data_IF_596553926408
#
_entry.id   IF_596553926408
#
_cell.length_a   1.000
_cell.length_b   1.000
_cell.length_c   1.000
_cell.angle_alpha   90.00
_cell.angle_beta   90.00
_cell.angle_gamma   90.00
#
_symmetry.space_group_name_H-M   'P 1'
#
loop_
_entity.id
_entity.type
_entity.pdbx_description
1 polymer ?
#
# COMPACT_ATOMS: atom_id res chain seq x y z
N UNK A 1 -23.59 9.08 5.13
CA UNK A 1 -21.85 8.43 4.91
C UNK A 1 -21.89 7.11 3.80
N UNK A 2 -20.62 7.22 3.29
CA UNK A 2 -20.67 5.94 2.13
C UNK A 2 -20.48 4.64 3.32
N UNK A 3 -21.42 3.61 2.45
CA UNK A 3 -21.09 2.46 3.06
C UNK A 3 -19.36 2.29 2.86
N UNK A 4 -19.01 1.61 3.89
CA UNK A 4 -17.69 0.15 3.53
C UNK A 4 -17.54 -0.14 2.89
N UNK A 5 -16.29 -0.33 2.30
CA UNK A 5 -16.13 -0.96 1.11
C UNK A 5 -15.29 -2.24 1.95
N UNK A 6 -15.93 -3.71 1.29
CA UNK A 6 -15.04 -5.03 1.47
C UNK A 6 -14.29 -5.73 0.28
N UNK A 7 -13.90 -4.64 -0.36
CA UNK A 7 -13.35 -5.41 -1.06
C UNK A 7 -12.16 -4.30 -1.82
N UNK A 8 -11.03 -4.52 -2.25
CA UNK A 8 -10.15 -3.55 -2.93
C UNK A 8 -10.48 -2.94 -4.30
N UNK A 9 -10.21 -1.67 -4.45
CA UNK A 9 -10.75 -0.80 -5.12
C UNK A 9 -9.63 0.01 -6.16
N UNK A 10 -9.23 0.55 -7.24
CA UNK A 10 -8.77 1.50 -7.57
C UNK A 10 -9.40 2.81 -7.35
N UNK A 11 -8.86 3.94 -6.52
CA UNK A 11 -9.50 4.91 -6.66
C UNK A 11 -8.68 6.30 -6.86
N UNK A 12 -9.14 7.77 -6.80
CA UNK A 12 -8.44 8.51 -7.09
C UNK A 12 -8.90 9.86 -5.79
N UNK A 13 -7.30 9.89 -4.80
CA UNK A 13 -7.28 10.70 -3.37
C UNK A 13 -6.57 11.71 -3.78
N UNK A 14 -6.56 12.81 -3.30
CA UNK A 14 -5.68 13.85 -3.04
C UNK A 14 -5.18 13.40 -1.82
N UNK A 15 -3.75 13.07 -1.85
CA UNK A 15 -2.53 12.76 -1.35
C UNK A 15 -1.86 14.70 -0.87
N UNK A 16 -1.77 15.41 -1.44
CA UNK A 16 -1.05 16.07 -1.26
C UNK A 16 -1.10 16.60 -0.06
N UNK A 17 -1.64 16.99 0.87
CA UNK A 17 -1.64 17.39 2.44
C UNK A 17 -0.61 16.35 2.92
N UNK A 18 -0.29 15.53 2.30
CA UNK A 18 0.76 14.07 3.40
C UNK A 18 1.69 14.36 2.30
N UNK A 19 1.98 14.86 1.65
CA UNK A 19 3.19 14.89 0.94
C UNK A 19 3.23 13.43 -0.52
N UNK A 20 1.99 13.31 -1.04
CA UNK A 20 1.91 12.86 -1.93
C UNK A 20 0.93 13.77 -3.39
N UNK A 21 0.62 13.15 -4.14
CA UNK A 21 0.22 13.85 -5.63
C UNK A 21 -1.50 14.54 -5.16
N UNK A 22 -1.94 15.44 -6.15
CA UNK A 22 -3.25 16.06 -5.87
C UNK A 22 -4.00 15.17 -6.58
N UNK A 23 -3.75 14.16 -7.76
CA UNK A 23 -5.08 13.51 -8.46
C UNK A 23 -4.38 11.70 -7.95
N UNK A 24 -3.80 11.63 -7.08
CA UNK A 24 -3.42 10.08 -6.85
C UNK A 24 -3.97 8.81 -7.14
N UNK A 25 -3.97 7.76 -8.12
CA UNK A 25 -4.59 7.26 -8.35
C UNK A 25 -3.79 5.74 -7.71
N UNK A 26 -4.69 5.12 -6.58
CA UNK A 26 -4.11 4.30 -5.78
C UNK A 26 -4.98 3.06 -5.15
N UNK A 27 -4.68 2.01 -5.26
CA UNK A 27 -5.32 0.56 -4.55
C UNK A 27 -5.81 1.12 -3.01
N UNK A 28 -6.91 1.16 -2.65
CA UNK A 28 -7.52 1.61 -1.70
C UNK A 28 -7.92 -0.29 -1.22
N UNK A 29 -7.47 -0.31 -0.17
CA UNK A 29 -8.28 -1.94 0.74
C UNK A 29 -8.27 -1.85 1.88
N UNK A 30 -9.53 -2.60 1.87
CA UNK A 30 -10.20 -2.73 3.66
C UNK A 30 -9.16 -2.75 4.95
N UNK A 31 -9.02 -2.31 5.70
CA UNK A 31 -8.42 -2.73 7.37
C UNK A 31 -9.90 -2.55 7.69
N UNK A 32 -10.34 -3.56 8.86
CA UNK A 32 -11.39 -3.35 9.31
C UNK A 32 -11.05 -3.18 10.75
N UNK A 33 -12.38 -3.20 11.87
CA UNK A 33 -11.86 -2.47 13.16
C UNK A 33 -11.55 -4.04 13.48
N UNK A 34 -10.61 -3.76 14.46
CA UNK A 34 -9.68 -4.99 15.09
C UNK A 34 -9.01 -5.82 14.61
N UNK A 35 -8.99 -5.71 12.80
CA UNK A 35 -7.15 -6.25 12.18
C UNK A 35 -6.12 -5.66 12.10
N UNK A 36 -5.46 -6.64 11.77
CA UNK A 36 -3.92 -6.22 11.20
C UNK A 36 -3.57 -6.25 10.08
N UNK A 37 -2.95 -4.92 9.87
CA UNK A 37 -2.48 -4.64 7.99
C UNK A 37 -1.19 -5.22 7.89
N UNK A 38 -0.33 -5.86 7.16
CA UNK A 38 1.00 -6.04 6.82
C UNK A 38 0.94 -5.97 5.84
N UNK A 39 2.08 -5.10 5.52
CA UNK A 39 2.31 -4.74 4.18
C UNK A 39 3.82 -5.08 4.28
N UNK A 40 4.07 -5.45 2.64
CA UNK A 40 5.69 -5.33 2.27
C UNK A 40 5.64 -5.43 0.79
N UNK A 41 6.69 -5.26 0.16
CA UNK A 41 6.78 -5.49 -1.27
C UNK A 41 8.57 -5.54 -1.82
N UNK A 42 8.39 -5.78 -3.62
CA UNK A 42 9.35 -6.25 -3.86
C UNK A 42 9.27 -5.31 -5.20
N UNK A 43 10.79 -5.10 -5.91
CA UNK A 43 11.22 -4.56 -6.98
C UNK A 43 11.55 -5.55 -8.25
N UNK A 44 10.93 -5.68 -9.29
CA UNK A 44 11.50 -6.43 -10.13
C UNK A 44 12.18 -5.76 -11.33
N UNK A 45 11.61 -3.89 -11.84
CA UNK A 45 12.38 -3.27 -12.36
C UNK A 45 13.33 -2.79 -12.77
N UNK A 46 14.25 -2.66 -13.93
CA UNK A 46 15.25 -1.75 -13.79
C UNK A 46 15.01 -0.23 -13.52
N UNK A 47 13.93 0.30 -13.76
CA UNK A 47 14.09 1.27 -13.25
C UNK A 47 13.67 1.64 -11.59
N UNK A 48 14.12 2.68 -11.09
CA UNK A 48 13.83 3.06 -9.65
C UNK A 48 12.48 2.65 -9.90
N UNK A 49 12.56 1.89 -8.71
CA UNK A 49 10.73 2.06 -8.16
C UNK A 49 10.47 2.67 -6.69
N UNK A 50 9.22 3.01 -6.21
CA UNK A 50 8.97 3.57 -4.81
C UNK A 50 7.47 3.51 -4.80
N UNK A 51 6.78 3.38 -3.41
CA UNK A 51 5.17 3.00 -3.04
C UNK A 51 5.29 4.16 -1.96
N UNK A 52 3.92 4.62 -1.77
CA UNK A 52 3.63 5.01 -0.76
C UNK A 52 2.67 4.58 -0.18
N UNK A 53 2.56 4.13 1.60
CA UNK A 53 1.26 3.41 2.05
C UNK A 53 0.54 4.80 2.85
N UNK A 54 -0.91 4.67 2.83
CA UNK A 54 -1.33 5.44 3.99
C UNK A 54 -2.51 5.11 4.58
N UNK A 55 -2.73 5.20 5.55
CA UNK A 55 -4.20 4.80 6.62
C UNK A 55 -5.07 5.68 6.10
N UNK A 56 -6.22 5.46 5.81
CA UNK A 56 -7.14 6.24 5.73
C UNK A 56 -8.48 5.68 6.57
N UNK A 57 -9.48 6.75 6.84
CA UNK A 57 -10.47 6.57 6.89
C UNK A 57 -11.74 6.41 6.44
N UNK A 58 -12.91 6.02 6.73
CA UNK A 58 -14.13 5.61 6.10
C UNK A 58 -14.44 6.65 5.15
N UNK A 59 -13.95 7.75 5.11
CA UNK A 59 -14.23 8.72 4.04
C UNK A 59 -13.12 9.15 3.60
N UNK A 60 -12.20 8.76 4.06
CA UNK A 60 -10.80 8.70 2.50
C UNK A 60 -9.96 9.81 3.22
N UNK A 61 -9.72 10.76 4.29
CA UNK A 61 -8.88 11.08 4.80
C UNK A 61 -7.93 10.64 5.74
N UNK A 62 -6.81 11.07 5.17
CA UNK A 62 -5.40 10.50 5.56
C UNK A 62 -5.26 10.45 7.36
N UNK A 63 -4.92 9.64 7.47
CA UNK A 63 -4.53 9.46 9.23
C UNK A 63 -2.91 8.62 9.12
N UNK A 64 -2.80 8.58 10.52
CA UNK A 64 -1.43 7.88 10.86
C UNK A 64 -1.18 6.18 10.95
N UNK A 65 -0.55 5.58 10.50
CA UNK A 65 0.75 6.00 9.99
C UNK A 65 0.69 5.90 8.73
N UNK A 66 1.43 6.88 8.17
CA UNK A 66 2.07 6.92 6.89
C UNK A 66 3.39 6.34 6.30
N UNK A 67 4.00 5.50 5.30
CA UNK A 67 5.21 5.36 4.98
C UNK A 67 5.49 5.34 3.40
N UNK A 68 7.05 5.76 3.73
CA UNK A 68 7.43 6.07 1.99
C UNK A 68 8.46 4.95 1.94
N UNK A 69 8.38 3.91 0.40
CA UNK A 69 9.57 2.61 0.83
C UNK A 69 9.77 3.06 -0.50
N UNK A 70 11.48 2.22 -0.29
CA UNK A 70 12.15 2.52 -1.71
C UNK A 70 13.15 1.51 -1.37
N UNK A 71 13.32 0.62 -2.87
CA UNK A 71 13.81 -0.48 -3.36
C UNK A 71 15.52 -0.45 -3.07
N UNK A 72 16.54 -0.58 -2.22
CA UNK A 72 17.70 -0.06 -2.18
C UNK A 72 18.34 -0.94 -3.86
N UNK A 73 17.83 -1.35 -4.60
CA UNK A 73 18.55 -2.39 -6.09
C UNK A 73 17.27 -2.79 -6.79
N UNK A 74 18.29 -2.91 -8.31
CA UNK A 74 17.03 -3.61 -9.44
C UNK A 74 15.80 -4.96 -9.27
N UNK A 75 16.57 -5.54 -8.38
CA UNK A 75 15.85 -6.52 -7.43
C UNK A 75 15.62 -7.42 -6.40
N UNK A 76 15.30 -6.37 -5.34
CA UNK A 76 14.92 -6.02 -4.09
C UNK A 76 14.04 -5.73 -3.50
N UNK A 77 14.04 -6.34 -2.01
CA UNK A 77 13.03 -5.90 -1.09
C UNK A 77 12.96 -4.43 -1.06
N UNK A 78 11.54 -3.60 -0.78
CA UNK A 78 11.74 -2.24 -0.53
C UNK A 78 11.67 -2.23 0.96
N UNK A 79 12.60 -0.98 1.09
CA UNK A 79 12.97 -0.86 2.94
C UNK A 79 11.89 0.18 2.96
N UNK A 80 11.40 0.67 4.32
CA UNK A 80 10.79 1.64 4.90
C UNK A 80 12.15 2.93 4.88
N UNK A 81 11.84 3.71 3.96
CA UNK A 81 12.80 4.83 3.95
C UNK A 81 12.17 6.24 5.29
N UNK A 82 11.01 6.11 4.90
CA UNK A 82 10.35 6.89 6.13
C UNK A 82 9.16 6.84 6.53
N UNK A 83 8.98 6.83 8.21
CA UNK A 83 7.84 6.63 8.56
C UNK A 83 6.90 7.95 9.41
N UNK A 84 6.03 8.06 9.09
CA UNK A 84 4.64 9.34 9.66
C UNK A 84 3.70 8.75 10.90
N UNK A 85 4.21 9.03 11.63
CA UNK A 85 5.25 9.82 12.47
C UNK A 85 6.39 9.26 13.08
N UNK A 86 7.25 9.94 13.34
CA UNK A 86 8.74 8.99 13.27
C UNK A 86 8.64 8.69 14.52
N UNK A 87 7.89 8.51 15.42
CA UNK A 87 7.31 7.55 16.99
C UNK A 87 6.91 6.60 16.39
N UNK A 88 6.37 6.15 15.26
CA UNK A 88 5.54 4.84 14.98
C UNK A 88 6.92 3.88 14.69
N UNK A 89 7.41 3.20 15.82
CA UNK A 89 8.75 2.35 15.90
C UNK A 89 8.39 0.59 15.27
N UNK A 90 8.31 0.68 14.30
CA UNK A 90 8.71 -0.48 13.22
C UNK A 90 9.71 -1.19 13.48
N UNK A 91 9.79 -2.49 13.92
CA UNK A 91 11.41 -3.40 14.12
C UNK A 91 11.57 -4.09 12.85
N UNK A 92 10.99 -3.98 11.47
CA UNK A 92 11.38 -4.82 10.29
C UNK A 92 11.44 -3.68 9.30
N UNK A 93 12.64 -3.28 8.85
CA UNK A 93 12.65 -2.48 7.51
C UNK A 93 11.79 -2.55 6.16
N UNK A 94 11.79 -3.99 6.14
CA UNK A 94 11.18 -4.45 4.80
C UNK A 94 9.46 -4.69 4.99
N UNK A 95 9.04 -4.92 6.53
CA UNK A 95 7.83 -4.95 6.62
C UNK A 95 6.61 -4.22 7.12
N UNK A 96 5.92 -3.41 7.21
CA UNK A 96 5.67 -2.71 7.97
C UNK A 96 3.78 -2.90 8.63
N UNK A 97 3.94 -3.25 9.89
CA UNK A 97 2.34 -3.83 10.67
C UNK A 97 1.69 -2.87 11.02
N UNK A 98 0.54 -2.60 10.65
CA UNK A 98 -0.44 -1.51 11.04
C UNK A 98 -1.76 -1.50 12.00
N UNK A 99 -2.23 -1.38 13.07
CA UNK A 99 -3.55 -1.41 13.64
C UNK A 99 -2.73 -2.29 14.85
N UNK A 100 -4.14 -2.97 15.60
CA UNK A 100 -5.51 -3.23 15.17
C UNK A 100 -5.88 -1.61 15.40
N UNK A 101 -6.53 -1.09 14.52
CA UNK A 101 -7.61 0.08 15.08
C UNK A 101 -8.97 -0.27 15.77
N UNK A 102 -9.87 0.41 16.93
CA UNK A 102 -10.91 0.73 16.85
C UNK A 102 -11.89 1.16 15.22
N UNK A 103 -11.76 1.87 14.71
CA UNK A 103 -13.02 1.88 14.13
C UNK A 103 -12.27 0.67 12.30
N UNK A 104 -13.37 0.87 11.27
CA UNK A 104 -12.86 0.74 10.13
C UNK A 104 -12.50 1.48 9.01
N UNK A 105 -10.57 0.75 8.76
CA UNK A 105 -9.90 2.58 8.14
C UNK A 105 -10.03 1.28 6.37
N UNK A 106 -9.20 1.99 6.04
CA UNK A 106 -8.45 1.73 4.43
C UNK A 106 -7.25 1.58 4.39
N UNK A 107 -6.17 0.90 3.67
CA UNK A 107 -5.10 1.15 3.53
C UNK A 107 -5.15 1.66 1.68
N UNK A 108 -4.19 2.66 1.21
CA UNK A 108 -3.64 2.94 0.37
C UNK A 108 -2.77 3.05 -0.37
N UNK A 109 -1.95 2.54 -1.53
CA UNK A 109 -0.92 2.29 -1.96
C UNK A 109 -0.58 3.31 -3.24
N UNK A 110 -0.11 3.87 -2.88
CA UNK A 110 0.42 4.40 -4.03
C UNK A 110 1.72 4.41 -4.74
N UNK A 111 1.71 4.06 -6.19
CA UNK A 111 3.36 3.23 -6.71
C UNK A 111 3.73 4.48 -7.81
N UNK A 112 5.18 4.67 -7.47
CA UNK A 112 5.46 5.78 -8.73
C UNK A 112 7.02 5.20 -8.89
N UNK A 113 7.38 5.83 -10.63
CA UNK A 113 8.95 5.10 -10.70
C UNK A 113 9.19 6.64 -11.08
N UNK A 114 11.19 6.15 -11.19
CA UNK A 114 11.78 7.30 -11.60
C UNK A 114 12.73 6.57 -12.98
N UNK A 115 12.80 7.43 -14.07
CA UNK A 115 13.45 6.82 -15.39
C UNK A 115 14.43 7.45 -15.29
N UNK A 116 15.62 6.42 -15.80
CA UNK A 116 17.12 7.16 -15.95
C UNK A 116 17.23 8.98 -16.77
N UNK A 117 17.69 9.04 -15.75
CA UNK A 117 18.23 10.58 -16.20
C UNK A 117 16.93 11.86 -15.67
N UNK A 118 15.97 11.46 -15.25
CA UNK A 118 14.82 11.97 -14.46
C UNK A 118 14.98 12.51 -13.35
N UNK A 119 14.44 13.78 -12.43
CA UNK A 119 14.67 13.94 -11.42
C UNK A 119 13.61 13.56 -10.53
N UNK A 120 12.41 13.46 -11.08
CA UNK A 120 11.22 13.49 -10.08
C UNK A 120 10.38 11.56 -10.53
N UNK A 121 10.02 11.56 -9.49
CA UNK A 121 9.02 10.13 -9.86
C UNK A 121 7.85 10.47 -10.66
N UNK A 122 7.13 10.02 -11.34
CA UNK A 122 6.37 9.71 -12.22
C UNK A 122 5.57 8.58 -11.70
N UNK A 123 3.81 8.91 -11.33
CA UNK A 123 2.78 7.28 -11.50
C UNK A 123 2.89 6.54 -12.19
N UNK A 124 2.97 5.13 -11.58
CA UNK A 124 3.06 3.99 -11.95
C UNK A 124 1.37 3.83 -12.17
N UNK A 125 1.16 2.92 -13.26
CA UNK A 125 0.00 2.36 -13.39
C UNK A 125 -0.34 1.22 -12.34
N UNK A 126 -1.13 0.87 -11.57
CA UNK A 126 -1.47 0.18 -10.74
C UNK A 126 -2.92 -0.90 -11.21
N UNK A 127 -2.26 -2.15 -10.93
CA UNK A 127 -3.40 -3.36 -11.42
C UNK A 127 -3.40 -4.06 -9.97
N UNK A 128 -4.33 -4.20 -9.18
CA UNK A 128 -4.69 -5.34 -8.00
C UNK A 128 -5.28 -6.70 -8.25
N UNK A 129 -5.28 -7.67 -6.80
CA UNK A 129 -5.95 -8.99 -7.43
C UNK A 129 -5.83 -8.98 -5.71
N UNK A 130 -7.43 -10.00 -5.09
CA UNK A 130 -7.57 -10.07 -3.96
C UNK A 130 -8.19 -11.36 -3.79
N UNK A 131 -7.57 -11.81 -2.86
CA UNK A 131 -7.78 -13.98 -2.64
C UNK A 131 -8.25 -13.52 -0.67
N UNK A 132 -8.84 -14.41 -0.57
CA UNK A 132 -9.08 -14.62 0.74
C UNK A 132 -9.14 -15.87 1.14
N UNK A 133 -8.87 -15.97 2.57
CA UNK A 133 -8.36 -17.17 3.22
C UNK A 133 -9.28 -17.33 4.22
N UNK A 134 -10.08 -18.12 4.33
CA UNK A 134 -10.78 -18.74 5.38
C UNK A 134 -10.57 -19.93 6.44
N UNK A 135 -11.19 -19.92 7.65
CA UNK A 135 -10.86 -20.99 8.70
C UNK A 135 -12.22 -21.11 9.08
N UNK A 136 -12.90 -22.26 8.66
CA UNK A 136 -14.15 -22.92 9.46
C UNK A 136 -15.26 -21.75 8.72
N UNK A 137 -15.36 -21.31 7.62
CA UNK A 137 -16.01 -20.58 7.49
C UNK A 137 -15.84 -19.05 7.77
N UNK A 138 -14.93 -18.50 8.29
CA UNK A 138 -14.89 -17.05 8.97
C UNK A 138 -12.94 -16.70 7.93
N UNK A 139 -12.82 -15.22 7.55
CA UNK A 139 -12.36 -14.89 6.86
C UNK A 139 -11.31 -14.48 8.03
N UNK A 140 -9.81 -15.25 7.84
CA UNK A 140 -8.74 -15.28 8.37
C UNK A 140 -7.85 -14.00 7.87
N UNK A 141 -7.73 -14.14 7.33
CA UNK A 141 -6.76 -13.55 6.11
C UNK A 141 -7.37 -12.78 4.63
N UNK A 142 -6.95 -11.50 4.66
CA UNK A 142 -7.90 -11.28 3.25
C UNK A 142 -6.17 -10.70 3.04
N UNK A 143 -5.82 -11.22 1.80
CA UNK A 143 -4.53 -10.58 1.15
C UNK A 143 -4.52 -9.92 -0.29
N UNK A 144 -4.00 -8.64 -0.68
CA UNK A 144 -4.45 -8.35 -1.67
C UNK A 144 -3.01 -7.34 -2.04
N UNK A 145 -2.59 -7.96 -4.01
CA UNK A 145 -1.45 -8.28 -4.43
C UNK A 145 -1.41 -6.62 -5.10
N UNK A 146 -0.45 -5.79 -4.81
CA UNK A 146 -0.48 -4.45 -6.06
C UNK A 146 0.34 -4.84 -6.85
N UNK A 147 0.58 -4.92 -8.24
CA UNK A 147 1.25 -4.71 -9.10
C UNK A 147 1.02 -3.37 -10.14
N UNK A 148 2.23 -2.72 -10.65
CA UNK A 148 2.13 -1.48 -10.75
C UNK A 148 2.90 -1.71 -12.39
N UNK A 149 2.94 -1.09 -12.84
CA UNK A 149 3.65 -0.58 -14.48
C UNK A 149 3.98 0.47 -14.33
N UNK A 150 5.34 0.85 -14.81
CA UNK A 150 6.35 1.90 -14.81
C UNK A 150 6.14 2.51 -16.77
N UNK A 151 5.66 2.29 -17.98
CA UNK A 151 5.41 2.46 -18.91
C UNK A 151 6.34 2.21 -19.75
N UNK A 152 7.72 1.22 -19.31
CA UNK A 152 8.49 0.36 -19.93
C UNK A 152 8.43 -0.53 -21.00
N UNK A 153 7.38 -1.65 -20.65
CA UNK A 153 6.43 -2.52 -21.28
C UNK A 153 4.87 -2.51 -20.47
N UNK A 154 4.19 -3.49 -20.66
CA UNK A 154 3.27 -3.95 -20.27
C UNK A 154 2.81 -5.44 -18.87
N UNK A 155 3.86 -5.69 -18.34
CA UNK A 155 3.90 -7.18 -17.92
C UNK A 155 3.69 -6.94 -16.24
N UNK A 156 3.62 -5.24 -15.81
CA UNK A 156 2.82 -5.36 -14.81
C UNK A 156 3.66 -5.89 -13.40
N UNK A 157 4.83 -6.36 -13.42
CA UNK A 157 5.75 -6.61 -12.64
C UNK A 157 6.49 -5.58 -11.81
N UNK A 158 6.54 -4.49 -12.22
CA UNK A 158 8.20 -3.43 -12.05
C UNK A 158 7.97 -3.61 -10.51
N UNK A 159 6.90 -2.86 -9.89
CA UNK A 159 6.47 -3.25 -8.14
C UNK A 159 5.28 -4.04 -8.11
N UNK A 160 6.33 -4.46 -7.12
CA UNK A 160 4.99 -5.50 -6.15
C UNK A 160 5.02 -5.50 -5.06
N UNK A 161 3.29 -5.16 -4.37
CA UNK A 161 3.32 -4.60 -2.75
C UNK A 161 2.00 -6.11 -2.79
N UNK A 162 2.49 -6.55 -1.74
CA UNK A 162 1.72 -7.48 -0.68
C UNK A 162 0.86 -6.40 0.53
N UNK A 163 -0.39 -6.99 0.41
CA UNK A 163 -1.39 -6.49 1.66
C UNK A 163 -2.11 -7.87 1.96
N UNK A 164 -1.52 -7.71 3.49
CA UNK A 164 -2.24 -9.21 4.10
C UNK A 164 -2.95 -8.25 5.51
N UNK A 165 -4.39 -8.77 5.84
CA UNK A 165 -4.99 -8.24 6.25
C UNK A 165 -5.37 -9.63 7.17
N UNK A 166 -4.74 -9.33 8.30
CA UNK A 166 -5.25 -10.50 9.33
C UNK A 166 -6.17 -10.26 10.63
N UNK A 167 -7.26 -11.02 10.49
CA UNK A 167 -8.57 -11.24 11.35
C UNK A 167 -8.24 -11.41 12.85
N UNK A 168 -8.06 -10.40 13.54
CA UNK A 168 -7.78 -10.74 14.80
C UNK A 168 -9.05 -11.54 15.60
N UNK A 169 -10.04 -12.92 15.61
CA UNK A 169 -10.34 -13.38 15.98
C UNK A 169 -9.99 -13.07 17.58
N UNK A 170 -10.86 -12.38 18.61
CA UNK A 170 -11.26 -12.60 20.25
C UNK A 170 -11.95 -13.39 20.05
#
# INVERSE_FOLDING_TARGET
>A
MPAYANKPALRTIDLSPHGGPTDAKVVVIPLPAKTIGIIFGQRTAEWVQRYNTYVLDTNYFVKDPQALWLAPSDNSRFDIAEIKPPDFVDKDPAVLSIGPFNDDNYIAVYTSHQKPGEKNFAPSDPHHSSYDFTIGGKNAISFTLVNAEDGGDSDYHDTVVGVAVNYTYK
#
